data_IF_506459061148
#
_entry.id   IF_506459061148
#
_cell.length_a   1.000
_cell.length_b   1.000
_cell.length_c   1.000
_cell.angle_alpha   90.00
_cell.angle_beta   90.00
_cell.angle_gamma   90.00
#
_symmetry.space_group_name_H-M   'P 1'
#
loop_
_entity.id
_entity.type
_entity.pdbx_description
1 polymer ?
#
# COMPACT_ATOMS: atom_id res chain seq x y z
N UNK A 1 -19.52 -58.15 3.71
CA UNK A 1 -18.38 -59.13 2.83
C UNK A 1 -17.56 -58.09 1.26
N UNK A 2 -16.88 -58.01 1.54
CA UNK A 2 -15.94 -57.93 -0.10
C UNK A 2 -16.25 -56.32 -0.32
N UNK A 3 -15.94 -55.14 -0.58
CA UNK A 3 -14.22 -55.26 -0.15
C UNK A 3 -13.61 -54.88 -1.91
N UNK A 4 -13.17 -53.92 -2.25
CA UNK A 4 -12.39 -53.23 -3.73
C UNK A 4 -11.63 -52.20 -3.02
N UNK A 5 -10.34 -52.63 -2.83
CA UNK A 5 -8.99 -51.42 -2.66
C UNK A 5 -9.09 -50.61 -4.04
N UNK A 6 -8.19 -49.30 -3.80
CA UNK A 6 -8.05 -48.77 -4.46
C UNK A 6 -6.52 -49.15 -4.61
N UNK A 7 -5.72 -49.24 -5.91
CA UNK A 7 -4.18 -49.26 -6.08
C UNK A 7 -3.69 -48.09 -5.88
N UNK A 8 -2.15 -48.45 -5.18
CA UNK A 8 -1.55 -47.11 -5.35
C UNK A 8 -0.22 -46.93 -6.28
N UNK A 9 -1.00 -45.43 -6.94
CA UNK A 9 0.02 -44.86 -7.60
C UNK A 9 1.22 -43.91 -7.39
N UNK A 10 2.22 -44.95 -7.98
CA UNK A 10 3.90 -44.79 -8.07
C UNK A 10 4.32 -43.67 -8.02
N UNK A 11 5.05 -42.95 -7.31
CA UNK A 11 5.96 -41.91 -7.60
C UNK A 11 6.85 -42.14 -8.78
N UNK A 12 6.71 -41.25 -10.24
CA UNK A 12 7.98 -41.10 -11.07
C UNK A 12 9.43 -40.63 -10.84
N UNK A 13 10.07 -41.53 -9.77
CA UNK A 13 11.62 -41.07 -9.35
C UNK A 13 12.28 -41.22 -11.29
N UNK A 14 12.66 -40.33 -11.40
CA UNK A 14 14.25 -40.19 -12.33
C UNK A 14 15.51 -39.85 -11.34
N UNK A 15 15.82 -41.23 -11.72
CA UNK A 15 17.66 -40.89 -11.40
C UNK A 15 18.33 -40.61 -12.57
N UNK A 16 19.63 -39.94 -11.96
CA UNK A 16 20.63 -39.59 -12.73
C UNK A 16 21.21 -40.37 -13.59
N UNK A 17 21.92 -40.18 -14.89
CA UNK A 17 23.10 -41.47 -15.69
C UNK A 17 23.32 -39.74 -16.89
N UNK A 18 24.74 -40.11 -16.45
CA UNK A 18 25.50 -39.52 -16.94
C UNK A 18 25.89 -39.87 -18.08
N UNK A 19 27.03 -39.50 -19.08
CA UNK A 19 27.88 -39.68 -20.00
C UNK A 19 27.22 -40.60 -21.09
N UNK A 20 27.28 -39.91 -22.87
CA UNK A 20 28.33 -39.37 -23.29
C UNK A 20 28.33 -38.57 -24.40
N UNK A 21 29.43 -37.70 -24.75
CA UNK A 21 29.42 -36.75 -26.04
C UNK A 21 29.11 -37.40 -27.16
N UNK A 22 29.17 -36.70 -28.30
CA UNK A 22 29.37 -35.65 -29.15
C UNK A 22 28.75 -35.12 -30.15
N UNK A 23 29.16 -33.46 -30.69
CA UNK A 23 28.45 -33.07 -31.72
C UNK A 23 27.60 -32.16 -31.80
N UNK A 24 27.54 -30.77 -31.57
CA UNK A 24 27.33 -29.57 -32.64
C UNK A 24 27.25 -28.23 -31.99
N UNK A 25 28.36 -27.56 -31.89
CA UNK A 25 28.75 -26.43 -31.66
C UNK A 25 27.98 -25.27 -32.82
N UNK A 26 27.13 -24.93 -32.19
CA UNK A 26 26.52 -23.48 -33.17
C UNK A 26 26.34 -22.15 -32.48
N UNK A 27 27.46 -20.94 -32.15
CA UNK A 27 27.15 -20.40 -31.12
C UNK A 27 26.43 -19.19 -31.63
N UNK A 28 25.32 -18.40 -31.04
CA UNK A 28 24.23 -17.56 -31.45
C UNK A 28 25.22 -16.19 -31.00
N UNK A 29 25.72 -14.97 -32.21
CA UNK A 29 26.09 -13.99 -32.06
C UNK A 29 25.08 -12.92 -30.98
N UNK A 30 25.61 -12.56 -29.59
CA UNK A 30 25.56 -11.18 -29.32
C UNK A 30 26.41 -10.95 -28.45
N UNK A 31 27.61 -9.97 -29.04
CA UNK A 31 28.30 -9.30 -28.44
C UNK A 31 29.30 -8.65 -29.37
N UNK A 32 28.64 -7.87 -30.38
CA UNK A 32 29.33 -7.02 -31.14
C UNK A 32 28.96 -5.56 -31.19
N UNK A 33 28.00 -5.09 -30.61
CA UNK A 33 27.25 -3.97 -30.74
C UNK A 33 27.64 -3.09 -29.51
N UNK A 34 28.71 -2.94 -28.81
CA UNK A 34 28.84 -2.41 -27.63
C UNK A 34 30.74 -1.81 -27.39
N UNK A 35 31.18 -2.05 -28.96
CA UNK A 35 32.64 -1.70 -29.17
C UNK A 35 33.18 -0.60 -29.82
N UNK A 36 32.19 0.54 -30.65
CA UNK A 36 32.13 1.35 -31.41
C UNK A 36 31.96 2.74 -31.47
N UNK A 37 31.35 2.91 -29.98
CA UNK A 37 30.74 4.27 -29.34
C UNK A 37 31.80 4.89 -28.44
N UNK A 38 33.17 3.90 -27.79
CA UNK A 38 34.37 4.71 -27.21
C UNK A 38 35.22 5.71 -28.20
N UNK A 39 34.85 5.73 -29.62
CA UNK A 39 35.96 6.25 -30.17
C UNK A 39 35.51 7.99 -30.90
N UNK A 40 35.28 8.94 -29.76
CA UNK A 40 35.00 10.61 -30.12
C UNK A 40 35.26 10.86 -28.60
N UNK A 41 36.23 11.37 -28.42
CA UNK A 41 36.11 12.68 -27.61
C UNK A 41 37.96 12.74 -27.31
N UNK A 42 38.74 13.12 -27.64
CA UNK A 42 40.32 13.70 -27.54
C UNK A 42 40.60 15.08 -27.14
N UNK A 43 41.13 15.65 -27.00
CA UNK A 43 42.20 16.48 -27.07
C UNK A 43 41.69 17.57 -26.04
N UNK A 44 42.34 18.29 -25.05
CA UNK A 44 43.80 18.20 -24.79
C UNK A 44 44.44 18.81 -23.37
N UNK A 45 45.20 18.50 -22.60
CA UNK A 45 45.75 18.87 -21.82
C UNK A 45 47.32 18.57 -21.51
N UNK A 46 48.48 19.00 -21.59
CA UNK A 46 49.64 18.43 -21.55
C UNK A 46 50.53 18.27 -19.78
N UNK A 47 51.33 17.24 -19.51
CA UNK A 47 52.11 16.74 -18.84
C UNK A 47 52.95 17.80 -17.95
N UNK A 48 53.35 17.12 -16.87
CA UNK A 48 54.48 17.07 -16.02
C UNK A 48 54.27 16.36 -14.38
N UNK A 49 54.79 15.25 -14.34
CA UNK A 49 55.86 14.54 -13.87
C UNK A 49 56.02 15.18 -12.34
N UNK A 50 56.22 14.22 -11.41
CA UNK A 50 56.97 13.89 -10.02
C UNK A 50 57.20 14.64 -8.77
N UNK A 51 56.42 13.98 -7.86
CA UNK A 51 57.25 13.52 -6.62
C UNK A 51 56.96 12.97 -4.96
N UNK A 52 57.18 12.05 -4.69
CA UNK A 52 56.98 11.36 -3.69
C UNK A 52 56.98 11.77 -2.23
N UNK A 53 55.86 10.89 -1.54
CA UNK A 53 55.68 10.52 -0.03
C UNK A 53 55.69 11.38 1.08
N UNK A 54 55.15 11.34 2.03
CA UNK A 54 54.64 12.06 3.59
C UNK A 54 55.52 11.81 4.44
N UNK A 55 55.53 12.88 5.45
CA UNK A 55 55.63 12.81 7.16
C UNK A 55 54.97 13.56 7.79
N UNK A 56 54.25 13.03 8.82
CA UNK A 56 53.77 13.14 9.74
C UNK A 56 54.69 14.36 10.75
N UNK A 57 54.40 14.99 11.36
CA UNK A 57 54.45 16.01 12.76
C UNK A 57 53.61 16.64 13.27
N UNK A 58 53.44 15.84 14.73
CA UNK A 58 52.44 16.82 15.58
C UNK A 58 52.39 17.85 16.17
N UNK A 59 51.53 19.17 16.48
CA UNK A 59 51.85 19.96 17.45
C UNK A 59 50.78 20.08 18.19
N UNK A 60 50.73 20.01 19.80
CA UNK A 60 49.82 20.41 20.27
C UNK A 60 49.79 21.79 21.07
N UNK A 61 48.59 22.41 21.06
CA UNK A 61 48.31 23.57 22.31
C UNK A 61 46.91 23.64 22.25
N UNK A 62 46.91 23.81 23.87
CA UNK A 62 45.16 23.85 24.09
C UNK A 62 44.55 24.88 24.28
N UNK A 63 43.48 25.27 24.84
CA UNK A 63 43.05 25.44 26.39
C UNK A 63 41.35 25.42 26.26
N UNK A 64 40.90 24.84 27.03
CA UNK A 64 39.26 25.01 27.60
C UNK A 64 38.17 25.31 27.05
N UNK A 65 37.31 24.39 27.33
CA UNK A 65 35.84 24.25 28.13
C UNK A 65 35.51 23.55 28.97
N UNK A 66 34.76 24.26 30.14
CA UNK A 66 34.42 24.54 31.18
C UNK A 66 33.33 23.24 31.58
N UNK A 67 33.98 22.32 32.64
CA UNK A 67 32.83 21.11 33.17
C UNK A 67 31.40 22.03 33.74
N UNK A 68 30.52 21.55 33.45
CA UNK A 68 28.92 21.63 33.88
C UNK A 68 28.78 19.49 34.50
N UNK A 69 29.23 20.17 36.05
CA UNK A 69 28.52 18.33 35.96
C UNK A 69 26.76 18.60 36.72
N UNK A 70 26.36 17.60 35.63
CA UNK A 70 24.98 16.97 35.64
C UNK A 70 25.17 15.55 36.59
N UNK A 71 24.48 16.00 38.37
CA UNK A 71 24.05 15.01 38.98
C UNK A 71 23.25 13.59 38.76
N UNK A 72 23.62 12.67 38.59
CA UNK A 72 22.38 11.58 38.59
C UNK A 72 21.89 11.43 39.58
N UNK A 73 20.36 11.85 38.83
CA UNK A 73 19.21 11.12 39.76
C UNK A 73 18.71 10.26 38.83
N UNK A 74 18.79 8.93 39.53
CA UNK A 74 18.46 7.56 39.51
C UNK A 74 16.88 7.55 39.35
N UNK A 75 16.37 7.63 38.81
CA UNK A 75 14.36 7.36 38.45
C UNK A 75 14.25 6.05 37.38
N UNK A 76 13.55 4.93 37.79
CA UNK A 76 13.20 4.35 36.63
C UNK A 76 13.69 4.38 35.25
N UNK A 77 14.37 3.87 34.35
CA UNK A 77 14.92 3.76 33.20
C UNK A 77 13.27 3.77 32.06
N UNK A 78 12.56 5.15 32.06
CA UNK A 78 11.79 4.53 31.42
C UNK A 78 12.96 4.43 30.00
N UNK A 79 12.50 3.80 28.71
CA UNK A 79 12.90 3.44 27.41
C UNK A 79 12.60 5.15 27.28
N UNK A 80 13.89 4.67 26.72
CA UNK A 80 13.59 6.17 25.90
C UNK A 80 12.83 6.72 24.89
N UNK A 81 12.01 7.55 25.04
CA UNK A 81 10.98 7.49 23.68
C UNK A 81 11.23 7.49 22.37
N UNK A 82 11.26 6.78 21.73
CA UNK A 82 11.09 6.68 20.01
C UNK A 82 10.81 7.97 19.32
N UNK A 83 11.63 8.59 18.95
CA UNK A 83 11.76 10.23 18.31
C UNK A 83 10.36 10.01 16.93
N UNK A 84 10.67 8.96 16.83
CA UNK A 84 9.78 8.25 14.94
C UNK A 84 8.54 8.11 15.51
N UNK A 85 7.95 7.80 16.84
CA UNK A 85 6.72 7.53 17.79
C UNK A 85 6.43 9.23 17.66
N UNK A 86 6.69 10.14 17.99
CA UNK A 86 6.47 11.22 18.84
C UNK A 86 5.43 12.20 17.49
N UNK A 87 4.38 12.79 18.15
CA UNK A 87 3.45 13.67 17.65
C UNK A 87 3.44 14.96 18.20
N UNK A 88 4.02 15.85 17.36
CA UNK A 88 3.73 17.34 17.60
C UNK A 88 2.49 18.16 17.22
N UNK A 89 1.62 17.37 16.93
CA UNK A 89 0.37 17.54 16.87
C UNK A 89 -0.04 18.52 17.89
N UNK A 90 -0.64 19.39 18.19
CA UNK A 90 -1.59 19.96 19.29
C UNK A 90 -3.04 19.65 19.06
N UNK A 91 -3.66 19.06 19.99
CA UNK A 91 -5.42 18.47 19.67
C UNK A 91 -5.95 19.18 20.33
N UNK A 92 -6.81 19.83 19.26
CA UNK A 92 -8.02 20.46 19.47
C UNK A 92 -9.39 19.54 20.16
N UNK A 93 -9.11 19.78 21.39
CA UNK A 93 -10.15 18.76 22.56
C UNK A 93 -11.61 19.15 22.56
N UNK A 94 -12.00 20.67 21.02
CA UNK A 94 -13.06 20.57 21.11
C UNK A 94 -13.69 20.22 20.21
N UNK A 95 -12.93 19.87 18.95
CA UNK A 95 -13.65 18.59 17.93
C UNK A 95 -13.55 17.76 18.60
N UNK A 96 -12.94 16.78 19.73
CA UNK A 96 -12.77 15.33 19.63
C UNK A 96 -14.56 15.33 20.48
N UNK A 97 -14.53 16.66 21.76
CA UNK A 97 -15.58 16.75 22.97
C UNK A 97 -17.45 16.37 21.66
N UNK A 98 -16.92 16.85 20.79
CA UNK A 98 -17.96 16.93 19.57
C UNK A 98 -18.30 15.50 19.12
N UNK A 99 -17.25 15.26 18.58
CA UNK A 99 -17.57 13.42 17.90
C UNK A 99 -17.82 12.76 19.19
N UNK A 100 -17.72 12.77 20.56
CA UNK A 100 -17.82 12.22 21.65
C UNK A 100 -19.19 12.15 22.36
N UNK A 101 -19.68 13.41 22.08
CA UNK A 101 -21.22 13.38 22.36
C UNK A 101 -22.14 12.57 21.42
N UNK A 102 -21.75 12.38 20.84
CA UNK A 102 -23.13 11.13 19.87
C UNK A 102 -22.38 9.80 20.14
N UNK A 103 -21.52 9.56 20.69
CA UNK A 103 -20.98 8.51 21.63
C UNK A 103 -21.54 7.95 22.80
N UNK A 104 -21.69 9.09 23.59
CA UNK A 104 -22.28 8.45 24.56
C UNK A 104 -23.95 8.57 25.21
N UNK A 105 -24.40 8.79 24.28
CA UNK A 105 -25.97 8.43 24.28
C UNK A 105 -25.99 7.17 24.33
N UNK A 106 -25.29 6.09 24.89
CA UNK A 106 -24.96 4.22 24.49
C UNK A 106 -24.22 3.76 25.64
N UNK A 107 -25.47 4.25 26.53
CA UNK A 107 -24.59 3.20 28.11
C UNK A 107 -23.54 3.55 29.04
N UNK A 108 -23.63 3.63 30.32
CA UNK A 108 -23.13 3.69 31.09
C UNK A 108 -21.54 2.03 31.12
N UNK A 109 -20.39 2.85 31.01
CA UNK A 109 -18.93 1.55 30.99
C UNK A 109 -18.50 1.37 29.65
N UNK A 110 -18.28 2.82 29.26
CA UNK A 110 -17.16 2.39 27.84
C UNK A 110 -15.97 2.67 28.19
N UNK A 111 -15.34 1.38 27.32
CA UNK A 111 -14.29 1.12 27.51
C UNK A 111 -13.26 2.28 26.38
N UNK A 112 -12.33 3.07 26.56
CA UNK A 112 -11.72 4.19 25.82
C UNK A 112 -10.02 3.25 25.86
N UNK A 113 -9.77 2.60 24.86
CA UNK A 113 -8.10 2.66 24.39
C UNK A 113 -7.48 3.68 24.25
N UNK A 114 -6.63 4.37 24.65
CA UNK A 114 -5.66 5.12 24.04
C UNK A 114 -4.17 4.85 23.65
N UNK A 115 -3.91 5.13 22.81
CA UNK A 115 -2.57 4.78 22.21
C UNK A 115 -1.63 5.80 21.52
N UNK A 116 -0.43 6.10 22.18
CA UNK A 116 0.60 7.34 21.67
C UNK A 116 0.09 8.41 21.91
N UNK A 117 -1.00 8.55 23.35
CA UNK A 117 -0.73 9.89 23.68
C UNK A 117 0.25 10.57 24.92
N UNK A 118 0.68 11.47 25.26
CA UNK A 118 1.24 12.00 26.48
C UNK A 118 0.75 11.83 27.57
N UNK A 119 1.12 11.97 28.49
CA UNK A 119 0.46 11.92 29.82
C UNK A 119 0.03 13.12 30.24
N UNK A 120 -0.20 14.19 29.59
CA UNK A 120 -1.17 15.81 29.57
C UNK A 120 -2.25 14.95 29.17
N UNK A 121 -1.84 14.75 27.86
CA UNK A 121 -3.24 14.28 26.78
C UNK A 121 -4.05 13.31 27.72
N UNK A 122 -3.39 12.35 27.87
CA UNK A 122 -4.29 10.75 28.69
C UNK A 122 -4.87 11.70 29.80
N UNK A 123 -4.47 12.50 30.64
CA UNK A 123 -5.24 13.24 31.60
C UNK A 123 -6.50 13.84 31.15
N UNK A 124 -6.43 14.90 30.23
CA UNK A 124 -7.16 15.55 29.07
C UNK A 124 -8.70 14.41 29.22
N UNK A 125 -7.88 13.36 28.43
CA UNK A 125 -9.04 12.35 28.08
C UNK A 125 -9.98 12.12 28.81
N UNK A 126 -9.05 11.69 30.16
CA UNK A 126 -9.79 11.44 31.63
C UNK A 126 -10.96 12.51 32.34
N UNK A 127 -10.41 13.57 32.19
CA UNK A 127 -11.53 15.09 32.30
C UNK A 127 -12.48 14.80 31.28
N UNK A 128 -12.91 14.69 30.52
CA UNK A 128 -13.56 14.57 29.39
C UNK A 128 -13.96 13.55 29.43
N UNK A 129 -14.10 12.51 29.93
CA UNK A 129 -14.52 11.24 29.81
C UNK A 129 -14.85 10.41 31.19
N UNK A 130 -14.86 11.22 32.58
CA UNK A 130 -14.81 10.62 33.85
C UNK A 130 -15.50 9.24 34.16
N UNK A 131 -16.60 9.22 33.50
CA UNK A 131 -17.77 8.08 33.96
C UNK A 131 -17.14 6.79 32.84
N UNK A 132 -15.96 7.05 31.88
CA UNK A 132 -15.45 6.00 31.46
C UNK A 132 -14.51 5.14 31.55
N UNK A 133 -14.06 4.10 30.98
CA UNK A 133 -12.67 3.16 31.47
C UNK A 133 -11.66 3.47 30.56
N UNK A 134 -10.78 3.99 31.02
CA UNK A 134 -9.60 4.50 30.33
C UNK A 134 -8.40 3.54 30.67
N UNK A 135 -8.09 2.74 29.08
CA UNK A 135 -7.27 2.07 29.26
C UNK A 135 -5.78 2.27 27.98
N UNK A 136 -4.84 2.67 29.15
CA UNK A 136 -3.50 3.22 28.35
C UNK A 136 -2.75 2.48 27.94
N UNK A 137 -2.60 2.17 26.09
CA UNK A 137 -2.32 1.58 25.44
C UNK A 137 -0.55 1.59 25.18
N UNK A 138 0.21 0.17 25.60
CA UNK A 138 1.87 0.29 25.41
C UNK A 138 2.10 -0.30 24.31
N UNK A 139 2.29 0.22 23.89
CA UNK A 139 3.26 -0.37 22.41
C UNK A 139 4.59 -0.53 22.45
N UNK A 140 5.33 -1.51 22.48
CA UNK A 140 7.05 -1.58 21.90
C UNK A 140 6.83 -0.49 20.41
N UNK A 141 7.97 -0.47 20.35
CA UNK A 141 8.79 0.21 20.02
C UNK A 141 9.38 -0.62 18.42
N UNK A 142 9.25 -0.63 17.22
CA UNK A 142 10.11 -1.19 16.36
C UNK A 142 11.44 -0.80 16.04
N UNK A 143 12.35 -1.76 16.10
CA UNK A 143 14.06 -1.39 16.08
C UNK A 143 14.21 -0.61 14.93
N UNK A 144 15.37 0.02 15.06
CA UNK A 144 15.48 1.01 14.67
C UNK A 144 16.15 1.22 12.97
N UNK A 145 16.59 0.00 13.15
CA UNK A 145 17.04 -0.78 11.53
C UNK A 145 16.19 -1.43 10.97
N UNK A 146 15.08 -1.32 11.29
CA UNK A 146 13.39 -1.46 10.26
C UNK A 146 13.12 -0.37 9.38
N UNK A 147 13.87 -0.18 8.02
CA UNK A 147 13.73 0.81 6.99
C UNK A 147 12.31 0.59 6.61
N UNK A 148 11.98 1.42 6.17
CA UNK A 148 10.93 1.25 4.88
C UNK A 148 10.99 0.39 4.05
N UNK A 149 12.28 0.24 3.26
CA UNK A 149 13.02 -0.38 2.02
C UNK A 149 13.19 -2.08 2.78
N UNK A 150 13.04 -2.25 4.28
CA UNK A 150 13.11 -3.66 4.50
C UNK A 150 11.74 -3.83 4.98
N UNK A 151 10.52 -3.14 4.38
CA UNK A 151 9.20 -4.09 4.90
C UNK A 151 9.18 -3.99 3.25
N UNK A 152 9.50 -3.02 2.54
CA UNK A 152 9.38 -3.03 1.46
C UNK A 152 10.38 -3.00 -0.01
N UNK A 153 11.12 -4.15 0.14
CA UNK A 153 12.31 -4.18 -1.15
C UNK A 153 11.63 -4.31 -2.41
N UNK A 154 12.36 -4.02 -3.11
CA UNK A 154 12.16 -3.32 -4.69
C UNK A 154 12.59 -5.09 -5.41
N UNK A 155 12.58 -5.95 -4.85
CA UNK A 155 12.67 -7.48 -5.51
C UNK A 155 13.16 -8.26 -4.53
N UNK A 156 12.51 -9.25 -4.41
CA UNK A 156 12.40 -10.81 -3.92
C UNK A 156 12.35 -11.73 -4.94
N UNK A 157 12.89 -13.26 -4.11
CA UNK A 157 13.05 -14.55 -4.85
C UNK A 157 11.95 -14.86 -4.98
N UNK A 158 10.51 -14.63 -5.28
CA UNK A 158 8.89 -15.28 -5.94
C UNK A 158 9.20 -16.62 -5.64
N UNK A 159 10.06 -17.10 -6.69
CA UNK A 159 10.21 -18.62 -6.72
C UNK A 159 11.52 -19.18 -5.77
N UNK A 160 11.83 -18.51 -5.50
CA UNK A 160 12.67 -18.45 -3.99
C UNK A 160 13.91 -19.89 -4.44
N UNK A 161 14.05 -19.75 -5.51
CA UNK A 161 15.32 -20.56 -6.29
C UNK A 161 16.42 -20.14 -5.79
N UNK A 162 16.94 -19.07 -4.90
CA UNK A 162 18.21 -18.37 -4.73
C UNK A 162 18.11 -18.00 -3.02
N UNK A 163 17.12 -17.30 -2.53
CA UNK A 163 17.05 -16.67 -1.43
C UNK A 163 15.65 -17.07 -0.87
N UNK A 164 15.49 -17.08 0.28
CA UNK A 164 14.02 -17.33 1.18
C UNK A 164 14.07 -15.67 1.37
N UNK A 165 12.85 -15.13 1.16
CA UNK A 165 12.88 -13.86 1.50
C UNK A 165 12.35 -13.39 3.42
N UNK A 166 12.98 -12.69 3.75
CA UNK A 166 12.81 -12.62 5.61
C UNK A 166 12.35 -11.09 5.81
N UNK A 167 10.85 -11.50 5.51
CA UNK A 167 10.29 -10.09 6.27
C UNK A 167 10.49 -10.21 8.24
N UNK A 168 10.82 -8.38 8.05
CA UNK A 168 11.44 -8.40 9.28
C UNK A 168 9.72 -8.27 10.41
N UNK A 169 9.53 -8.69 11.16
CA UNK A 169 8.45 -8.77 12.21
C UNK A 169 8.26 -7.05 13.01
N UNK A 170 7.27 -7.02 13.28
CA UNK A 170 6.51 -5.65 13.92
C UNK A 170 6.00 -6.28 15.44
N UNK A 171 6.55 -5.79 16.43
CA UNK A 171 5.72 -5.91 17.92
C UNK A 171 4.48 -5.62 17.89
N UNK A 172 3.64 -6.37 18.23
CA UNK A 172 2.39 -6.42 18.40
C UNK A 172 2.03 -5.80 19.54
N UNK A 173 0.97 -5.35 20.22
CA UNK A 173 0.35 -4.91 21.34
C UNK A 173 -0.25 -5.64 22.07
N UNK A 174 -0.54 -6.30 23.18
CA UNK A 174 -0.82 -7.03 23.71
C UNK A 174 -2.34 -6.40 23.96
N UNK A 175 -3.67 -7.20 23.79
CA UNK A 175 -4.85 -6.63 23.54
C UNK A 175 -5.13 -6.86 25.27
N UNK A 176 -6.14 -5.94 25.37
CA UNK A 176 -6.45 -5.99 26.66
C UNK A 176 -7.80 -6.85 27.02
N UNK A 177 -7.76 -7.75 28.25
CA UNK A 177 -8.91 -8.64 27.96
C UNK A 177 -10.11 -7.87 28.99
N UNK A 178 -10.16 -7.02 29.32
CA UNK A 178 -10.88 -5.98 30.09
C UNK A 178 -10.75 -4.63 30.12
N UNK A 179 -11.45 -3.53 30.45
CA UNK A 179 -12.22 -3.42 29.89
C UNK A 179 -12.53 -4.02 28.39
N UNK A 180 -13.64 -4.28 27.45
CA UNK A 180 -13.49 -4.21 26.23
C UNK A 180 -14.05 -3.03 25.71
N UNK A 181 -12.84 -2.62 24.98
CA UNK A 181 -12.93 -1.38 24.51
C UNK A 181 -14.13 -1.55 23.19
N UNK A 182 -14.51 -0.07 23.10
CA UNK A 182 -15.53 0.63 22.15
C UNK A 182 -15.07 1.61 21.50
N UNK A 183 -13.67 2.44 22.21
CA UNK A 183 -13.15 3.17 21.05
C UNK A 183 -12.00 3.33 21.38
N UNK A 184 -11.09 3.20 19.72
CA UNK A 184 -9.70 3.38 20.42
C UNK A 184 -8.73 4.72 19.51
N UNK A 185 -8.54 5.25 20.64
CA UNK A 185 -7.81 6.76 20.34
C UNK A 185 -6.54 6.29 19.84
N UNK A 186 -6.00 6.87 18.34
CA UNK A 186 -4.63 7.00 18.32
C UNK A 186 -4.29 8.04 17.97
N UNK A 187 -2.88 8.59 18.86
CA UNK A 187 -2.54 9.81 17.93
C UNK A 187 -1.05 9.41 16.76
N UNK A 188 -1.35 10.00 15.67
CA UNK A 188 -0.08 9.64 14.66
C UNK A 188 0.98 10.45 14.51
N UNK A 189 2.12 10.61 14.22
CA UNK A 189 3.26 10.90 13.79
C UNK A 189 2.94 11.66 12.16
N UNK A 190 3.21 12.76 11.69
CA UNK A 190 2.89 13.17 10.89
C UNK A 190 4.57 14.20 10.43
N UNK A 191 5.23 13.96 9.63
CA UNK A 191 5.89 14.77 9.13
C UNK A 191 6.08 15.39 7.75
N UNK A 192 4.78 16.20 7.79
CA UNK A 192 4.43 16.90 6.46
C UNK A 192 5.78 17.85 5.31
N UNK A 193 7.18 17.72 6.17
CA UNK A 193 8.58 17.91 5.02
C UNK A 193 9.21 16.97 4.68
N UNK A 194 8.49 16.01 5.20
CA UNK A 194 9.46 14.46 4.93
C UNK A 194 8.29 13.55 4.17
N UNK A 195 9.40 12.09 3.71
CA UNK A 195 8.25 11.37 3.77
C UNK A 195 7.31 10.36 4.42
N UNK A 196 6.17 11.32 4.94
CA UNK A 196 5.39 10.91 6.29
C UNK A 196 4.54 9.64 5.77
N UNK A 197 4.57 9.79 4.19
CA UNK A 197 3.57 8.36 4.16
C UNK A 197 4.19 6.99 3.71
N UNK A 198 5.74 7.22 4.25
CA UNK A 198 6.41 5.76 4.58
C UNK A 198 7.52 6.06 5.62
N UNK A 199 6.43 5.93 6.22
CA UNK A 199 6.38 5.91 8.14
C UNK A 199 6.23 4.45 8.39
N UNK A 200 7.75 3.94 8.98
CA UNK A 200 7.40 2.78 9.82
C UNK A 200 6.20 2.87 11.14
N UNK A 201 6.76 3.85 11.74
CA UNK A 201 6.05 3.61 13.52
C UNK A 201 4.80 4.66 12.87
N UNK A 202 3.99 5.37 11.92
CA UNK A 202 3.17 5.68 11.26
C UNK A 202 2.37 4.29 11.02
N UNK A 203 2.94 3.66 10.43
CA UNK A 203 2.27 1.91 9.94
C UNK A 203 1.92 1.41 11.31
N UNK A 204 2.79 1.18 11.92
CA UNK A 204 3.41 -0.14 13.23
C UNK A 204 1.50 0.86 13.45
N UNK A 205 1.85 2.00 14.21
CA UNK A 205 0.62 2.60 15.18
C UNK A 205 -0.77 2.67 14.42
N UNK A 206 -1.08 2.80 13.38
CA UNK A 206 -2.47 1.84 12.77
C UNK A 206 -2.40 0.51 12.47
N UNK A 207 -1.62 -0.29 12.01
CA UNK A 207 -1.93 -1.71 12.33
C UNK A 207 -2.58 -2.47 13.38
N UNK A 208 -1.82 -1.57 14.58
CA UNK A 208 -2.42 -1.89 16.23
C UNK A 208 -3.33 -1.58 16.17
N UNK A 209 -3.71 -0.18 15.93
CA UNK A 209 -5.04 0.44 15.76
C UNK A 209 -6.31 -0.46 15.46
N UNK A 210 -5.86 -1.17 14.06
CA UNK A 210 -6.64 -1.94 13.38
C UNK A 210 -6.79 -3.26 13.98
N UNK A 211 -5.86 -4.06 14.61
CA UNK A 211 -5.33 -5.13 15.38
C UNK A 211 -6.62 -4.91 16.40
N UNK A 212 -6.52 -3.67 17.48
CA UNK A 212 -7.33 -3.80 18.65
C UNK A 212 -8.88 -3.70 18.21
N UNK A 213 -9.39 -2.71 17.02
CA UNK A 213 -10.77 -2.77 16.80
C UNK A 213 -11.06 -4.03 15.90
N UNK A 214 -10.13 -5.20 15.12
CA UNK A 214 -10.59 -6.54 14.74
C UNK A 214 -10.54 -7.45 15.82
N UNK A 215 -9.80 -6.73 17.53
CA UNK A 215 -9.52 -7.79 18.36
C UNK A 215 -10.93 -8.48 18.98
N UNK A 216 -12.29 -7.24 18.51
CA UNK A 216 -13.89 -7.76 18.80
C UNK A 216 -14.62 -8.71 18.87
N UNK A 217 -14.49 -9.62 20.02
CA UNK A 217 -15.67 -10.64 20.04
C UNK A 217 -16.96 -10.45 19.40
N UNK A 218 -17.58 -11.15 18.39
CA UNK A 218 -18.51 -10.61 17.79
C UNK A 218 -18.97 -9.40 16.91
N UNK A 219 -20.11 -9.25 15.98
CA UNK A 219 -20.19 -8.63 15.71
C UNK A 219 -20.62 -6.88 16.13
N UNK A 220 -19.82 -6.50 17.48
CA UNK A 220 -19.87 -5.76 18.43
C UNK A 220 -18.99 -4.28 17.68
N UNK A 221 -19.31 -3.11 17.08
CA UNK A 221 -18.21 -2.21 16.11
C UNK A 221 -16.98 -1.63 17.29
N UNK A 222 -16.16 -1.14 16.77
CA UNK A 222 -15.26 -0.83 17.29
C UNK A 222 -14.56 0.46 16.62
N UNK A 223 -14.98 2.01 17.18
CA UNK A 223 -14.79 2.98 16.72
C UNK A 223 -12.71 3.60 16.68
N UNK A 224 -12.63 3.73 15.49
CA UNK A 224 -11.20 3.96 15.46
C UNK A 224 -11.00 5.86 15.26
N UNK A 225 -10.49 5.85 16.57
CA UNK A 225 -10.32 7.88 16.11
C UNK A 225 -8.96 8.15 16.08
N UNK A 226 -8.57 8.92 14.89
CA UNK A 226 -7.16 8.91 14.41
C UNK A 226 -7.08 10.85 14.64
N UNK A 227 -5.87 10.94 15.47
CA UNK A 227 -5.82 12.69 16.04
C UNK A 227 -4.06 12.68 14.73
N UNK A 228 -4.85 13.65 14.00
CA UNK A 228 -3.49 13.25 13.23
C UNK A 228 -3.51 14.67 11.81
N UNK A 229 -2.61 15.33 11.91
CA UNK A 229 -2.16 16.32 10.41
C UNK A 229 -1.98 15.34 8.84
N UNK A 230 -1.83 14.34 9.11
CA UNK A 230 -1.66 13.77 7.66
C UNK A 230 -3.00 12.47 7.29
N UNK A 231 -2.90 12.30 5.91
CA UNK A 231 -3.82 11.36 5.83
C UNK A 231 -4.08 9.63 5.99
N UNK A 232 -4.92 9.28 7.56
CA UNK A 232 -4.97 7.80 7.72
C UNK A 232 -4.33 6.97 6.49
N UNK A 233 -4.10 6.14 6.45
CA UNK A 233 -3.72 4.98 5.56
C UNK A 233 -4.75 4.57 4.38
N UNK A 234 -5.34 4.86 3.34
CA UNK A 234 -6.75 4.46 2.70
C UNK A 234 -7.34 2.77 2.69
N UNK A 235 -6.19 2.20 2.44
CA UNK A 235 -6.50 0.83 2.36
C UNK A 235 -6.60 0.15 3.51
N UNK A 236 -6.53 0.93 4.91
CA UNK A 236 -7.01 0.12 5.71
C UNK A 236 -7.92 0.77 6.73
N UNK A 237 -8.00 2.08 6.52
CA UNK A 237 -9.32 2.96 7.19
C UNK A 237 -9.93 3.57 6.14
N UNK A 238 -11.15 3.06 5.67
CA UNK A 238 -11.51 3.23 3.99
C UNK A 238 -12.51 4.44 4.33
N UNK A 239 -13.02 5.10 3.38
CA UNK A 239 -13.72 6.13 2.95
C UNK A 239 -15.11 5.52 3.12
N UNK A 240 -15.40 4.29 2.68
CA UNK A 240 -16.57 3.54 3.38
C UNK A 240 -16.65 3.49 5.07
N UNK A 241 -15.35 3.42 5.99
CA UNK A 241 -16.01 3.29 7.33
C UNK A 241 -15.58 4.90 7.68
N UNK A 242 -15.71 5.80 7.13
CA UNK A 242 -15.22 7.02 7.87
C UNK A 242 -16.72 7.67 8.41
N UNK A 243 -17.12 8.05 9.43
CA UNK A 243 -18.32 8.48 10.12
C UNK A 243 -18.39 9.85 10.07
N UNK A 244 -16.91 10.47 10.42
CA UNK A 244 -16.75 12.39 10.05
C UNK A 244 -15.35 12.44 10.87
N UNK A 245 -14.95 13.49 9.65
CA UNK A 245 -13.85 14.58 9.87
C UNK A 245 -14.17 15.68 10.06
N UNK A 246 -12.94 16.33 11.19
CA UNK A 246 -13.31 17.87 11.50
C UNK A 246 -11.65 17.95 11.49
N UNK A 247 -11.02 18.95 11.09
CA UNK A 247 -9.50 19.37 11.20
C UNK A 247 -8.91 18.39 11.53
N UNK A 248 -7.98 17.90 12.72
CA UNK A 248 -7.22 16.69 12.13
C UNK A 248 -7.50 15.32 13.09
N UNK A 249 -9.02 15.55 13.23
CA UNK A 249 -9.78 14.52 14.12
C UNK A 249 -10.42 13.23 12.96
N UNK A 250 -10.41 12.05 12.52
CA UNK A 250 -10.88 11.30 11.94
C UNK A 250 -11.46 10.15 12.53
N UNK A 251 -13.16 9.99 12.60
CA UNK A 251 -13.26 8.73 12.95
C UNK A 251 -14.07 7.98 12.33
N UNK A 252 -13.54 6.51 12.68
CA UNK A 252 -13.97 5.52 12.03
C UNK A 252 -14.80 4.78 12.64
N UNK A 253 -16.00 3.91 12.16
CA UNK A 253 -16.76 2.65 12.50
C UNK A 253 -16.13 1.86 11.69
N UNK A 254 -14.54 1.08 11.50
CA UNK A 254 -14.68 -0.28 10.39
C UNK A 254 -15.20 -1.27 10.52
N UNK A 255 -15.57 -2.06 9.70
CA UNK A 255 -16.15 -3.42 9.74
C UNK A 255 -15.12 -4.65 10.36
N UNK A 256 -15.76 -4.81 11.18
CA UNK A 256 -14.04 -6.25 12.01
C UNK A 256 -13.81 -7.09 11.07
N UNK A 257 -15.01 -7.86 10.76
CA UNK A 257 -13.95 -8.88 9.68
C UNK A 257 -13.29 -8.82 8.33
N UNK A 258 -13.62 -7.52 8.22
CA UNK A 258 -12.87 -6.57 6.73
C UNK A 258 -11.67 -6.71 7.16
N UNK A 259 -11.18 -5.92 8.37
CA UNK A 259 -10.11 -5.67 9.10
C UNK A 259 -9.03 -6.91 9.28
N UNK A 260 -10.20 -7.67 10.19
CA UNK A 260 -9.31 -9.30 9.83
C UNK A 260 -8.66 -9.80 8.49
N UNK A 261 -9.45 -9.89 7.61
CA UNK A 261 -9.16 -9.98 6.34
C UNK A 261 -8.19 -9.54 5.41
N UNK A 262 -7.90 -8.55 6.16
CA UNK A 262 -6.73 -7.08 5.82
C UNK A 262 -5.55 -7.40 6.39
N UNK A 263 -5.94 -7.59 8.21
CA UNK A 263 -4.87 -7.87 8.65
C UNK A 263 -4.11 -9.51 8.27
N UNK A 264 -4.92 -10.50 7.85
CA UNK A 264 -4.44 -11.82 7.51
C UNK A 264 -2.82 -11.47 6.23
N UNK A 265 -3.08 -10.33 5.48
CA UNK A 265 -2.26 -10.07 4.18
C UNK A 265 -0.71 -9.25 5.44
N UNK A 266 0.37 -9.97 4.30
CA UNK A 266 1.76 -9.66 4.64
C UNK A 266 1.89 -8.17 5.15
N UNK A 267 2.69 -7.54 6.20
CA UNK A 267 3.51 -6.48 6.04
C UNK A 267 4.31 -5.87 5.15
N UNK A 268 4.27 -5.40 4.35
CA UNK A 268 5.03 -5.83 3.16
C UNK A 268 5.22 -6.22 1.99
N UNK A 269 5.94 -5.47 0.77
CA UNK A 269 5.88 -6.66 -0.29
C UNK A 269 7.45 -8.04 0.14
N UNK A 270 8.15 -7.79 1.39
CA UNK A 270 8.79 -9.03 1.55
C UNK A 270 8.19 -9.83 1.45
N UNK A 271 6.81 -10.30 1.72
CA UNK A 271 6.48 -12.13 1.82
C UNK A 271 5.27 -11.65 0.47
N UNK A 272 5.40 -12.38 -0.07
CA UNK A 272 4.15 -12.83 -0.89
C UNK A 272 2.74 -12.74 -0.27
N UNK A 273 1.67 -11.86 -0.98
CA UNK A 273 0.33 -12.21 -0.35
C UNK A 273 -0.60 -13.02 -0.44
N UNK A 274 0.04 -13.89 -2.31
CA UNK A 274 -0.78 -14.78 -2.38
C UNK A 274 0.39 -16.05 -2.41
N UNK A 275 0.66 -17.04 -2.37
CA UNK A 275 1.39 -18.21 -2.58
C UNK A 275 1.13 -18.60 -4.01
N UNK A 276 2.31 -18.89 -5.10
CA UNK A 276 2.40 -19.65 -6.29
C UNK A 276 1.16 -20.85 -6.37
N UNK A 277 0.75 -21.43 -5.06
CA UNK A 277 -0.43 -23.10 -5.21
C UNK A 277 -1.40 -22.09 -4.38
N UNK A 278 -2.38 -20.96 -4.80
CA UNK A 278 -3.50 -20.33 -4.13
C UNK A 278 -4.05 -21.43 -4.52
N UNK A 279 -4.88 -21.49 -3.43
CA UNK A 279 -6.10 -22.50 -2.97
C UNK A 279 -7.26 -21.46 -3.21
N UNK A 280 -8.18 -22.91 -3.91
CA UNK A 280 -9.08 -21.84 -4.30
C UNK A 280 -10.40 -21.74 -2.92
N UNK A 281 -10.68 -20.72 -3.34
CA UNK A 281 -11.63 -20.12 -2.05
C UNK A 281 -13.14 -20.01 -2.63
N UNK A 282 -13.83 -20.75 -2.20
CA UNK A 282 -15.38 -21.01 -2.54
C UNK A 282 -15.84 -19.68 -2.53
N UNK A 283 -16.29 -19.21 -3.88
CA UNK A 283 -17.50 -18.29 -4.11
C UNK A 283 -18.43 -18.40 -3.05
N UNK A 284 -18.60 -16.72 -2.72
CA UNK A 284 -19.07 -16.39 -1.87
C UNK A 284 -20.59 -16.22 -2.21
N UNK A 285 -21.93 -16.51 -1.51
CA UNK A 285 -22.65 -16.42 -2.63
C UNK A 285 -24.04 -15.28 -3.03
N UNK A 286 -22.99 -14.14 -2.83
CA UNK A 286 -23.87 -13.23 -2.99
C UNK A 286 -23.48 -12.80 -4.64
N UNK A 287 -24.27 -12.40 -5.65
CA UNK A 287 -24.35 -11.72 -6.84
C UNK A 287 -23.29 -10.62 -6.44
N UNK A 288 -22.09 -10.44 -6.40
CA UNK A 288 -21.08 -8.97 -6.24
C UNK A 288 -21.48 -8.38 -7.85
N UNK A 289 -21.67 -6.89 -7.37
CA UNK A 289 -21.66 -5.93 -8.79
C UNK A 289 -19.90 -5.77 -8.76
N UNK A 290 -19.69 -6.73 -10.42
CA UNK A 290 -18.27 -6.99 -10.61
C UNK A 290 -17.92 -6.27 -12.33
N UNK A 291 -16.69 -5.83 -12.51
CA UNK A 291 -16.69 -5.32 -13.54
C UNK A 291 -14.75 -5.50 -13.85
N UNK A 292 -14.41 -5.99 -14.86
CA UNK A 292 -13.16 -5.57 -15.56
C UNK A 292 -13.44 -3.93 -15.91
N UNK A 293 -12.55 -3.25 -15.92
CA UNK A 293 -12.51 -1.39 -16.45
C UNK A 293 -11.57 -1.20 -17.21
N UNK A 294 -11.50 -0.20 -18.14
CA UNK A 294 -10.23 0.04 -18.72
C UNK A 294 -10.60 1.47 -18.87
N UNK A 295 -9.56 2.48 -19.34
CA UNK A 295 -9.90 3.72 -19.63
C UNK A 295 -9.41 3.92 -21.32
N UNK A 296 -9.81 4.98 -22.02
CA UNK A 296 -8.61 5.43 -23.01
C UNK A 296 -9.00 6.48 -22.78
N UNK A 297 -7.65 7.31 -23.57
CA UNK A 297 -7.39 9.12 -23.88
C UNK A 297 -7.24 9.31 -25.28
N UNK A 298 -7.00 8.11 -26.21
CA UNK A 298 -6.55 8.24 -27.86
C UNK A 298 -6.97 7.31 -28.24
N UNK A 299 -7.83 7.96 -29.22
CA UNK A 299 -9.07 6.94 -30.37
C UNK A 299 -7.79 5.82 -30.64
N UNK A 300 -6.60 6.33 -31.57
CA UNK A 300 -5.96 5.70 -32.71
C UNK A 300 -5.50 4.21 -32.47
N UNK A 301 -4.63 3.73 -31.48
CA UNK A 301 -4.49 2.48 -31.84
C UNK A 301 -4.88 1.97 -30.31
N UNK A 302 -5.37 2.58 -28.95
CA UNK A 302 -6.09 2.00 -28.35
C UNK A 302 -7.47 0.87 -28.07
N UNK A 303 -8.08 1.94 -28.94
CA UNK A 303 -9.64 1.16 -29.08
C UNK A 303 -9.39 -0.47 -30.09
N UNK A 304 -8.55 -0.48 -30.14
CA UNK A 304 -8.17 -1.61 -30.64
C UNK A 304 -7.46 -3.14 -29.49
N UNK A 305 -7.06 -2.06 -28.81
CA UNK A 305 -6.21 -2.37 -27.90
C UNK A 305 -7.14 -2.81 -26.74
N UNK A 306 -8.63 -1.84 -26.33
CA UNK A 306 -9.00 -2.03 -25.55
C UNK A 306 -10.12 -3.46 -25.91
N UNK A 307 -10.18 -3.41 -27.22
CA UNK A 307 -11.24 -4.69 -28.18
C UNK A 307 -10.79 -5.60 -27.84
N UNK A 308 -9.47 -5.81 -28.05
CA UNK A 308 -8.86 -6.96 -27.62
C UNK A 308 -8.72 -7.47 -26.35
N UNK A 309 -8.64 -6.50 -25.36
CA UNK A 309 -8.59 -7.10 -23.72
C UNK A 309 -9.97 -7.94 -23.64
N UNK A 310 -11.23 -6.99 -24.41
CA UNK A 310 -12.34 -7.97 -23.98
C UNK A 310 -12.50 -8.96 -24.66
N UNK A 311 -11.83 -9.02 -25.73
CA UNK A 311 -12.06 -10.62 -26.42
C UNK A 311 -11.12 -11.25 -25.22
N UNK A 312 -10.21 -10.95 -24.75
CA UNK A 312 -9.08 -12.05 -24.26
C UNK A 312 -9.45 -12.42 -22.27
N UNK A 313 -10.47 -11.38 -21.72
CA UNK A 313 -11.24 -11.75 -20.88
C UNK A 313 -12.68 -12.41 -21.03
N UNK A 314 -12.99 -12.68 -22.06
CA UNK A 314 -14.06 -13.34 -22.63
C UNK A 314 -13.75 -14.73 -23.14
N UNK A 315 -12.41 -15.02 -23.61
CA UNK A 315 -12.04 -16.20 -23.97
C UNK A 315 -11.66 -16.86 -22.78
N UNK A 316 -11.03 -16.22 -21.84
CA UNK A 316 -10.24 -16.72 -20.20
C UNK A 316 -11.35 -17.34 -19.53
N UNK A 317 -12.93 -16.93 -19.99
CA UNK A 317 -14.34 -17.53 -19.46
C UNK A 317 -14.73 -16.61 -18.57
N UNK A 318 -14.13 -15.15 -18.55
CA UNK A 318 -14.82 -14.22 -17.58
C UNK A 318 -16.55 -13.98 -18.00
N UNK A 319 -17.46 -13.80 -16.76
CA UNK A 319 -18.73 -13.33 -17.20
C UNK A 319 -19.06 -11.96 -16.32
N UNK A 320 -17.80 -11.70 -16.16
CA UNK A 320 -17.92 -10.28 -15.16
C UNK A 320 -18.14 -8.80 -16.16
N UNK A 321 -19.07 -8.08 -15.90
CA UNK A 321 -19.31 -6.89 -16.50
C UNK A 321 -18.20 -6.41 -17.04
N UNK A 322 -18.04 -5.47 -18.26
CA UNK A 322 -16.93 -4.89 -18.96
C UNK A 322 -17.19 -3.67 -18.92
N UNK A 323 -16.50 -2.28 -18.70
CA UNK A 323 -16.62 -1.15 -18.48
C UNK A 323 -15.81 -0.41 -18.88
N UNK A 324 -15.73 0.43 -19.86
CA UNK A 324 -14.89 1.59 -20.29
C UNK A 324 -15.15 3.14 -20.36
N UNK A 325 -14.03 3.61 -19.75
CA UNK A 325 -14.36 5.27 -19.21
C UNK A 325 -13.65 5.57 -20.90
N UNK A 326 -14.34 6.74 -21.06
CA UNK A 326 -14.08 7.63 -22.76
C UNK A 326 -14.67 8.96 -22.58
N UNK A 327 -13.84 9.75 -23.13
CA UNK A 327 -13.79 10.84 -22.92
C UNK A 327 -14.79 11.20 -24.44
N UNK A 328 -15.05 12.81 -24.69
CA UNK A 328 -15.77 13.24 -26.25
C UNK A 328 -15.02 13.07 -27.17
N UNK A 329 -13.81 13.11 -27.01
CA UNK A 329 -12.92 12.66 -28.24
C UNK A 329 -12.87 11.23 -29.20
N UNK A 330 -13.87 10.29 -28.29
CA UNK A 330 -13.63 8.96 -28.84
C UNK A 330 -14.92 9.20 -29.68
N UNK A 331 -14.96 9.05 -30.97
CA UNK A 331 -15.87 9.37 -32.17
C UNK A 331 -17.18 7.94 -32.17
N UNK A 332 -18.40 8.19 -32.57
CA UNK A 332 -18.97 7.13 -32.12
C UNK A 332 -19.04 5.91 -32.98
N UNK A 333 -18.31 6.36 -34.10
CA UNK A 333 -17.66 4.90 -34.58
C UNK A 333 -16.72 3.92 -33.67
N UNK A 334 -15.63 4.55 -33.05
CA UNK A 334 -14.91 4.02 -32.37
C UNK A 334 -15.95 3.48 -30.95
N UNK A 335 -17.02 3.94 -30.77
CA UNK A 335 -17.89 3.81 -29.57
C UNK A 335 -18.61 2.64 -29.82
N UNK A 336 -19.35 2.13 -31.37
CA UNK A 336 -19.79 1.49 -31.69
C UNK A 336 -18.73 -0.17 -31.75
N UNK A 337 -18.11 -0.01 -31.97
CA UNK A 337 -16.66 -0.93 -32.24
C UNK A 337 -16.55 -1.56 -30.60
N UNK A 338 -16.37 -0.78 -29.55
CA UNK A 338 -16.45 -0.82 -28.39
C UNK A 338 -17.37 -1.63 -27.60
N UNK A 339 -18.53 -0.72 -27.98
CA UNK A 339 -19.97 -1.80 -27.45
C UNK A 339 -19.97 -2.90 -28.47
N UNK A 340 -19.76 -3.47 -29.42
CA UNK A 340 -20.12 -4.67 -30.22
C UNK A 340 -19.21 -5.57 -29.66
N UNK A 341 -17.37 -5.10 -28.93
CA UNK A 341 -16.55 -6.13 -28.08
C UNK A 341 -17.33 -6.56 -26.83
N UNK A 342 -18.36 -5.71 -26.21
CA UNK A 342 -19.48 -5.96 -25.16
C UNK A 342 -19.33 -5.27 -23.97
N UNK A 343 -17.95 -3.79 -23.86
CA UNK A 343 -18.03 -2.60 -23.72
C UNK A 343 -19.02 -1.97 -23.16
N UNK A 344 -19.29 -1.78 -21.79
CA UNK A 344 -20.21 -0.77 -21.65
C UNK A 344 -19.73 0.37 -21.35
N UNK A 345 -20.31 1.48 -22.41
CA UNK A 345 -19.46 3.17 -22.78
C UNK A 345 -20.01 3.50 -21.32
N UNK A 346 -19.00 4.41 -20.68
CA UNK A 346 -19.10 5.33 -19.62
C UNK A 346 -18.44 6.74 -19.95
N UNK A 347 -18.76 7.84 -20.45
CA UNK A 347 -18.48 8.74 -20.74
C UNK A 347 -17.63 10.12 -19.73
N UNK A 348 -16.54 9.93 -19.44
CA UNK A 348 -16.17 11.01 -18.20
C UNK A 348 -15.63 11.96 -18.84
N UNK A 349 -15.35 13.47 -17.76
CA UNK A 349 -14.26 14.37 -18.23
C UNK A 349 -12.94 13.64 -17.77
N UNK A 350 -11.55 14.43 -18.76
CA UNK A 350 -10.82 13.89 -18.28
C UNK A 350 -9.66 14.98 -17.16
N UNK A 351 -9.22 14.39 -16.48
CA UNK A 351 -8.30 14.95 -15.42
C UNK A 351 -6.80 15.09 -15.88
N UNK A 352 -6.49 16.61 -15.86
CA UNK A 352 -4.84 16.74 -16.36
C UNK A 352 -4.34 16.29 -14.97
N UNK A 353 -3.42 15.60 -15.42
CA UNK A 353 -1.83 16.08 -14.07
C UNK A 353 -1.16 17.18 -14.28
N UNK A 354 -1.10 18.01 -13.15
CA UNK A 354 -1.03 19.35 -13.05
C UNK A 354 0.57 19.12 -12.94
N UNK A 355 1.10 18.27 -12.56
CA UNK A 355 2.73 18.19 -13.06
C UNK A 355 3.33 17.62 -14.16
N UNK A 356 2.04 17.59 -15.49
CA UNK A 356 2.95 16.69 -16.58
C UNK A 356 2.79 18.21 -17.64
N UNK A 357 4.16 18.23 -18.86
CA UNK A 357 4.06 18.82 -19.58
C UNK A 357 3.01 19.13 -20.87
N UNK A 358 2.30 20.05 -20.71
CA UNK A 358 1.67 19.82 -22.00
C UNK A 358 2.00 19.38 -23.23
N UNK A 359 1.20 18.44 -24.04
CA UNK A 359 1.08 17.54 -24.68
C UNK A 359 2.10 16.01 -24.47
N UNK A 360 2.61 15.81 -23.58
CA UNK A 360 3.14 15.00 -22.62
C UNK A 360 2.32 13.20 -22.83
N UNK A 361 2.62 13.07 -23.17
CA UNK A 361 1.85 11.12 -23.05
C UNK A 361 1.57 10.61 -21.54
N UNK A 362 1.86 11.41 -20.52
CA UNK A 362 1.27 11.24 -19.10
C UNK A 362 0.18 12.30 -18.80
N UNK A 363 -0.03 13.43 -19.84
CA UNK A 363 -0.88 14.56 -19.39
C UNK A 363 -1.72 14.26 -18.65
N UNK A 364 -2.83 13.18 -19.43
CA UNK A 364 -4.24 12.75 -19.26
C UNK A 364 -3.96 11.56 -17.87
N UNK A 365 -3.11 10.78 -17.66
CA UNK A 365 -3.12 9.73 -16.90
C UNK A 365 -4.00 10.01 -15.70
N UNK A 366 -4.30 10.54 -14.68
CA UNK A 366 -4.75 11.12 -14.02
C UNK A 366 -6.41 10.96 -13.89
N UNK A 367 -6.70 10.98 -14.81
CA UNK A 367 -8.22 10.46 -15.65
C UNK A 367 -8.32 9.00 -14.93
N UNK A 368 -7.62 8.21 -14.43
CA UNK A 368 -7.63 7.13 -13.83
C UNK A 368 -8.10 7.31 -12.30
N UNK A 369 -8.20 8.10 -11.76
CA UNK A 369 -9.20 8.40 -10.70
C UNK A 369 -10.64 8.09 -10.58
N UNK A 370 -10.67 8.38 -11.89
CA UNK A 370 -12.74 8.13 -12.34
C UNK A 370 -12.64 6.62 -12.15
N UNK A 371 -11.73 5.93 -12.05
CA UNK A 371 -12.36 4.19 -11.77
C UNK A 371 -13.34 5.06 -10.48
N UNK A 372 -12.77 5.14 -9.41
CA UNK A 372 -13.62 5.40 -8.01
C UNK A 372 -14.97 6.25 -8.23
N UNK A 373 -14.91 6.29 -9.28
CA UNK A 373 -16.49 6.78 -9.89
C UNK A 373 -17.73 5.50 -10.14
N UNK A 374 -16.82 4.77 -10.31
CA UNK A 374 -17.57 3.52 -10.95
C UNK A 374 -18.53 2.68 -9.77
N UNK A 375 -19.45 3.81 -9.52
CA UNK A 375 -20.27 2.91 -7.86
C UNK A 375 -21.26 2.41 -8.18
N UNK A 376 -21.72 2.09 -9.41
CA UNK A 376 -22.76 1.42 -9.64
C UNK A 376 -22.16 0.07 -9.41
N UNK A 377 -20.83 -0.65 -9.50
CA UNK A 377 -19.95 -1.74 -8.53
C UNK A 377 -19.60 -1.67 -7.35
N UNK A 378 -19.66 -2.50 -7.06
CA UNK A 378 -18.89 -2.98 -5.56
C UNK A 378 -16.96 -3.35 -5.26
N UNK A 379 -16.81 -3.69 -6.87
CA UNK A 379 -15.56 -3.86 -6.94
C UNK A 379 -15.40 -3.74 -8.63
N UNK A 380 -13.74 -3.73 -9.10
CA UNK A 380 -13.82 -3.50 -9.82
C UNK A 380 -11.85 -4.04 -10.57
N UNK A 381 -11.70 -4.65 -11.59
CA UNK A 381 -10.24 -4.99 -11.99
C UNK A 381 -10.05 -4.22 -13.35
N UNK A 382 -9.47 -3.21 -13.05
CA UNK A 382 -9.05 -2.15 -13.70
C UNK A 382 -7.72 -2.69 -14.88
N UNK A 383 -7.90 -2.67 -15.79
CA UNK A 383 -7.02 -3.16 -17.14
C UNK A 383 -6.60 -2.02 -18.18
N UNK A 384 -5.05 -2.13 -18.05
CA UNK A 384 -4.66 -0.80 -19.31
C UNK A 384 -4.84 -1.36 -20.28
N UNK A 385 -5.07 -0.64 -21.91
CA UNK A 385 -5.93 -1.51 -22.62
C UNK A 385 -4.64 -2.01 -24.11
N UNK A 386 -3.75 -2.29 -23.22
CA UNK A 386 -2.04 -2.69 -23.65
C UNK A 386 -1.74 -4.06 -22.87
N UNK A 387 -3.45 -4.63 -22.37
CA UNK A 387 -3.17 -5.91 -21.84
C UNK A 387 -3.81 -6.42 -22.48
N UNK A 388 -3.53 -8.12 -22.14
CA UNK A 388 -3.94 -9.11 -22.83
C UNK A 388 -4.34 -10.26 -21.68
N UNK A 389 -5.21 -10.52 -21.36
CA UNK A 389 -5.87 -11.95 -20.65
C UNK A 389 -5.66 -13.19 -21.00
N UNK A 390 -4.76 -13.93 -20.45
CA UNK A 390 -4.40 -15.63 -21.17
C UNK A 390 -5.21 -16.74 -20.11
N UNK A 391 -5.44 -16.23 -19.21
CA UNK A 391 -5.72 -17.03 -17.83
C UNK A 391 -6.91 -15.95 -17.35
N UNK A 392 -8.34 -17.08 -16.92
CA UNK A 392 -8.66 -16.21 -16.02
C UNK A 392 -8.37 -15.65 -14.80
N UNK A 393 -8.50 -14.57 -14.53
CA UNK A 393 -8.28 -14.06 -13.40
C UNK A 393 -9.48 -13.04 -12.36
N UNK A 394 -10.43 -14.02 -12.51
CA UNK A 394 -11.59 -13.58 -11.69
C UNK A 394 -11.21 -13.86 -10.32
N UNK A 395 -10.66 -14.92 -9.31
CA UNK A 395 -9.90 -14.80 -8.13
C UNK A 395 -9.48 -13.44 -8.02
N UNK A 396 -8.92 -12.38 -8.62
CA UNK A 396 -8.68 -11.10 -8.10
C UNK A 396 -9.70 -10.20 -7.67
N UNK A 397 -10.81 -11.02 -7.93
CA UNK A 397 -12.07 -10.04 -7.07
C UNK A 397 -12.49 -9.98 -5.68
N UNK A 398 -12.07 -11.59 -5.24
CA UNK A 398 -11.52 -11.75 -3.87
C UNK A 398 -10.68 -10.81 -2.69
N UNK A 399 -9.67 -9.94 -3.83
CA UNK A 399 -8.47 -9.22 -3.24
C UNK A 399 -9.13 -8.16 -2.16
N UNK A 400 -8.90 -7.19 -1.14
CA UNK A 400 -8.93 -5.93 -0.83
C UNK A 400 -8.84 -4.84 -2.20
N UNK A 401 -8.96 -4.08 -1.72
CA UNK A 401 -7.88 -2.61 -2.13
C UNK A 401 -7.22 -2.01 -1.41
N UNK A 402 -5.93 -1.85 -1.91
CA UNK A 402 -5.23 -1.75 -3.70
C UNK A 402 -5.06 -2.97 -3.75
N UNK A 403 -5.15 -3.47 -5.05
CA UNK A 403 -4.10 -4.65 -4.83
C UNK A 403 -3.89 -4.59 -6.41
N UNK A 404 -2.15 -4.73 -6.53
CA UNK A 404 -1.77 -4.30 -8.15
C UNK A 404 -0.65 -5.31 -7.74
N UNK A 405 -0.11 -5.17 -9.26
CA UNK A 405 1.33 -6.23 -9.48
C UNK A 405 2.62 -5.12 -8.82
N UNK A 406 3.52 -5.66 -8.35
CA UNK A 406 5.09 -4.86 -8.06
C UNK A 406 5.71 -3.75 -9.61
N UNK A 407 6.54 -3.00 -9.47
CA UNK A 407 6.86 -2.18 -9.94
C UNK A 407 8.70 -1.74 -9.49
N UNK A 408 8.57 -0.67 -9.92
CA UNK A 408 10.19 -0.30 -9.21
C UNK A 408 10.24 0.13 -8.03
N UNK A 409 11.21 -0.09 -6.97
CA UNK A 409 11.30 -0.05 -5.51
C UNK A 409 9.90 0.03 -4.79
N UNK A 410 9.44 0.63 -4.10
CA UNK A 410 7.73 0.57 -3.23
C UNK A 410 6.88 0.95 -4.23
N UNK A 411 6.70 1.07 -5.63
CA UNK A 411 5.59 1.38 -6.21
C UNK A 411 5.10 0.34 -7.02
N UNK A 412 3.86 0.22 -7.13
CA UNK A 412 3.16 -0.62 -7.79
C UNK A 412 2.80 -0.18 -9.14
N UNK A 413 2.80 -1.07 -9.76
CA UNK A 413 2.10 -1.51 -11.77
C UNK A 413 0.64 -0.76 -11.49
N UNK A 414 -0.05 0.65 -12.19
CA UNK A 414 -1.03 0.59 -12.29
C UNK A 414 -1.75 0.10 -13.31
N UNK A 415 -1.01 -0.41 -14.07
CA UNK A 415 -1.79 -1.41 -15.37
C UNK A 415 -2.89 -2.49 -14.99
N UNK A 416 -2.57 -2.79 -13.96
CA UNK A 416 -3.71 -3.72 -13.47
C UNK A 416 -3.77 -3.63 -11.83
N UNK A 417 -5.04 -3.38 -11.45
CA UNK A 417 -5.50 -2.74 -10.11
C UNK A 417 -6.92 -3.32 -9.60
N UNK A 418 -6.75 -4.14 -8.81
CA UNK A 418 -8.66 -3.95 -7.81
C UNK A 418 -8.80 -2.82 -6.60
N UNK A 419 -9.67 -2.17 -7.45
CA UNK A 419 -10.14 -1.09 -6.97
C UNK A 419 -12.04 -1.54 -6.35
N UNK A 420 -11.98 -1.15 -4.98
CA UNK A 420 -13.37 -0.70 -4.76
C UNK A 420 -14.04 0.98 -4.78
N UNK A 421 -14.99 0.68 -5.90
CA UNK A 421 -15.04 2.44 -6.35
C UNK A 421 -16.02 3.39 -4.87
N UNK A 422 -15.59 4.70 -4.77
CA UNK A 422 -16.09 5.10 -3.60
C UNK A 422 -15.90 6.54 -4.34
N UNK A 423 -17.14 7.73 -3.73
CA UNK A 423 -16.69 9.04 -4.29
C UNK A 423 -15.90 9.67 -3.02
N UNK A 424 -15.96 9.15 -2.29
CA UNK A 424 -15.04 10.12 -1.35
C UNK A 424 -13.57 9.58 -1.29
N UNK A 425 -12.97 8.25 -1.90
CA UNK A 425 -11.99 8.01 -2.29
C UNK A 425 -11.72 8.70 -3.40
N UNK A 426 -12.41 8.96 -4.50
CA UNK A 426 -12.24 9.98 -5.19
C UNK A 426 -11.72 11.22 -5.03
N UNK A 427 -12.72 11.74 -4.12
CA UNK A 427 -12.53 12.82 -3.32
C UNK A 427 -11.11 13.70 -2.55
N UNK A 428 -10.82 12.31 -1.93
CA UNK A 428 -9.76 12.45 -1.31
C UNK A 428 -8.46 12.51 -2.14
N UNK A 429 -8.50 11.57 -3.19
CA UNK A 429 -7.45 11.52 -4.44
C UNK A 429 -7.32 13.11 -4.93
N UNK A 430 -8.27 13.44 -5.32
CA UNK A 430 -8.36 14.91 -6.02
C UNK A 430 -7.95 16.00 -5.01
N UNK A 431 -8.12 15.75 -4.04
CA UNK A 431 -7.76 16.67 -2.57
C UNK A 431 -6.08 17.10 -2.88
N UNK A 432 -5.55 15.67 -2.88
CA UNK A 432 -4.39 15.62 -2.45
C UNK A 432 -3.82 15.47 -3.79
N UNK A 433 -4.12 15.71 -5.24
CA UNK A 433 -3.57 15.25 -6.65
C UNK A 433 -2.56 16.47 -6.85
N UNK A 434 -2.15 17.65 -6.11
CA UNK A 434 -0.81 18.14 -5.87
C UNK A 434 0.21 17.78 -5.09
N UNK A 435 0.27 16.75 -4.31
CA UNK A 435 1.09 16.36 -3.07
C UNK A 435 1.14 14.70 -3.85
N UNK A 436 0.59 13.85 -4.72
CA UNK A 436 0.60 13.05 -5.51
C UNK A 436 2.13 13.38 -6.35
N UNK A 437 3.37 12.80 -5.99
CA UNK A 437 4.30 12.82 -7.14
C UNK A 437 4.48 11.15 -8.08
N UNK A 438 4.53 11.67 -8.71
CA UNK A 438 4.69 10.60 -9.94
C UNK A 438 6.02 10.27 -9.92
N UNK A 439 6.50 9.19 -9.68
CA UNK A 439 8.10 9.24 -10.10
C UNK A 439 8.49 8.49 -11.79
N UNK A 440 7.21 9.17 -12.81
CA UNK A 440 7.62 9.43 -13.93
C UNK A 440 6.66 10.15 -14.52
N UNK A 441 6.09 10.92 -14.21
CA UNK A 441 4.57 12.07 -14.99
C UNK A 441 3.25 11.36 -15.04
N UNK A 442 3.06 9.82 -14.69
CA UNK A 442 2.16 9.18 -15.05
C UNK A 442 1.29 8.04 -13.28
N UNK A 443 0.38 7.98 -13.26
CA UNK A 443 -0.55 7.76 -12.33
C UNK A 443 0.67 6.22 -11.62
N UNK A 444 2.04 6.47 -11.39
CA UNK A 444 2.69 5.26 -10.58
C UNK A 444 3.37 5.65 -9.59
N UNK A 445 2.90 6.73 -8.66
CA UNK A 445 3.31 7.17 -7.51
C UNK A 445 1.94 7.23 -6.31
N UNK A 446 0.92 6.55 -6.43
CA UNK A 446 -0.60 6.55 -5.84
C UNK A 446 -0.14 5.55 -4.44
#
# INVERSE_FOLDING_TARGET
>A
MRGSSPSPVEPRHRLSGSANEDANKRRSQRNKVLKDIEKALHVHATDRILNCKPTFEAYHLSTSVSQLTYQHIWTKKSAAADLRYVSSLNINWNEISGFIENLTDRKDNLGIGLLNFNHNEIDHWKELLPDCEHVVLNLNYVANNITWESLYPEWIDEEQESEVPTCPSLPNLQIPGKPRLDLVAVKLPCNKSGSWSRDVARLHLQLEAARLAASSKGYHPVRVLLVTDCFPIPNLFTCKDLVRREGNTWLYEPNPNTLRDKLQLPVGSCELAVPLKAKEHVYSQRAHREAYATILHSAHVYVCGAIAAAQSIRMAGSTRDLVILVDETITEYHRGGLEAAGWKIHTIQRIRNPKAEPEAYNEWNYSKFRLWQLTDYDKIIFIDADMLILRNIDFLFQMPEISATGNDASLFNSGVMVVEPSNCTFQLLMDHVNEIVSYNGGIRGI
#
